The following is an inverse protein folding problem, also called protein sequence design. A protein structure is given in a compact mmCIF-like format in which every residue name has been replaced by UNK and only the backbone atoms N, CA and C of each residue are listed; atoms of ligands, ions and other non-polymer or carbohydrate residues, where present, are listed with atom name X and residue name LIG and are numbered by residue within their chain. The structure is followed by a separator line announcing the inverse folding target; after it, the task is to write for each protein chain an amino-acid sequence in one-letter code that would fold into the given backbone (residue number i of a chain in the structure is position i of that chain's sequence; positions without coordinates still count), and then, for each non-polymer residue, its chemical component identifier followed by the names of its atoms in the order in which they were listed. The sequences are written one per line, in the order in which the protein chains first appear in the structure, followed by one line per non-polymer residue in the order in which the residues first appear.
data_IF_758979891981
#
_entry.id   IF_758979891981
#
_cell.length_a   1.000
_cell.length_b   1.000
_cell.length_c   1.000
_cell.angle_alpha   90.00
_cell.angle_beta   90.00
_cell.angle_gamma   90.00
#
_symmetry.space_group_name_H-M   'P 1'
#
loop_
_entity.id
_entity.type
_entity.pdbx_description
1 polymer ?
#
# COMPACT_ATOMS: atom_id res chain seq x y z
N UNK A 1 2.30 9.06 -10.47
CA UNK A 1 2.62 7.89 -10.35
C UNK A 1 1.39 7.02 -11.15
N UNK A 2 2.01 6.09 -12.18
CA UNK A 2 1.00 5.57 -12.86
C UNK A 2 0.83 3.98 -12.21
N UNK A 3 -0.53 3.49 -12.34
CA UNK A 3 -1.10 2.38 -11.80
C UNK A 3 -0.68 1.37 -12.94
N UNK A 4 -0.14 0.36 -12.75
CA UNK A 4 -0.08 -0.97 -13.73
C UNK A 4 -0.67 -1.89 -12.81
N UNK A 5 -0.96 -2.21 -12.06
CA UNK A 5 -2.01 -3.79 -11.86
C UNK A 5 -2.98 -3.19 -10.60
N UNK A 6 -4.12 -2.93 -10.35
CA UNK A 6 -4.71 -2.63 -9.19
C UNK A 6 -5.07 -3.70 -8.68
N UNK A 7 -5.39 -4.01 -7.27
CA UNK A 7 -6.26 -4.90 -6.18
C UNK A 7 -5.86 -6.38 -6.59
N UNK A 8 -4.79 -6.99 -6.69
CA UNK A 8 -4.03 -8.13 -6.89
C UNK A 8 -4.00 -8.80 -5.32
N UNK A 9 -4.56 -9.57 -5.33
CA UNK A 9 -4.67 -10.28 -3.96
C UNK A 9 -4.39 -11.43 -3.71
N UNK A 10 -3.85 -12.16 -1.97
CA UNK A 10 -3.25 -13.00 -1.58
C UNK A 10 -4.13 -13.45 -0.17
N UNK A 11 -5.04 -14.49 -0.07
CA UNK A 11 -5.91 -14.62 1.25
C UNK A 11 -4.82 -15.80 2.02
N UNK A 12 -3.83 -15.66 3.16
CA UNK A 12 -3.55 -16.51 4.11
C UNK A 12 -4.75 -16.35 5.47
N UNK A 13 -5.40 -17.42 5.68
CA UNK A 13 -6.61 -17.87 6.40
C UNK A 13 -7.75 -17.15 6.65
N UNK A 14 -7.32 -16.34 7.30
CA UNK A 14 -8.55 -14.91 6.98
C UNK A 14 -7.95 -13.42 6.78
N UNK A 15 -7.08 -13.57 6.85
CA UNK A 15 -6.02 -12.58 6.26
C UNK A 15 -6.02 -12.29 5.03
N UNK A 16 -5.95 -10.95 4.38
CA UNK A 16 -6.05 -10.49 2.97
C UNK A 16 -5.24 -9.57 2.95
N UNK A 17 -4.62 -9.82 1.65
CA UNK A 17 -3.58 -8.60 1.57
C UNK A 17 -3.81 -8.11 0.26
N UNK A 18 -4.32 -6.68 -0.31
CA UNK A 18 -4.64 -6.60 -1.24
C UNK A 18 -3.77 -5.40 -1.64
N UNK A 19 -2.85 -5.73 -3.24
CA UNK A 19 -1.47 -5.22 -3.60
C UNK A 19 -2.16 -4.09 -4.86
N UNK A 20 -1.63 -3.37 -4.72
CA UNK A 20 -1.38 -2.34 -6.02
C UNK A 20 0.19 -2.23 -6.46
N UNK A 21 0.22 -2.48 -8.18
CA UNK A 21 1.62 -2.00 -8.30
C UNK A 21 1.62 -0.86 -9.42
N UNK A 22 2.57 -0.04 -8.99
CA UNK A 22 2.55 1.29 -9.96
C UNK A 22 4.12 1.50 -10.19
N UNK A 23 4.16 2.57 -11.24
CA UNK A 23 5.86 3.17 -11.80
C UNK A 23 5.40 4.59 -11.26
N UNK A 24 6.76 5.09 -10.95
CA UNK A 24 7.02 6.25 -10.25
C UNK A 24 8.69 6.55 -11.14
N UNK A 25 8.47 7.43 -11.83
CA UNK A 25 9.62 8.21 -11.92
C UNK A 25 10.50 6.30 -12.99
N UNK A 26 9.81 6.04 -13.40
CA UNK A 26 10.57 4.85 -14.65
C UNK A 26 10.83 3.66 -13.33
N UNK A 27 10.81 3.85 -12.19
CA UNK A 27 10.93 2.51 -11.58
C UNK A 27 9.45 1.89 -10.85
N UNK A 28 9.32 0.55 -11.05
CA UNK A 28 8.37 0.12 -10.49
C UNK A 28 7.88 0.03 -8.54
N UNK A 29 7.22 0.31 -8.00
CA UNK A 29 6.81 0.08 -6.97
C UNK A 29 5.77 -0.79 -6.25
N UNK A 30 5.39 -1.07 -5.08
CA UNK A 30 3.64 -1.70 -4.40
C UNK A 30 3.22 -1.41 -3.74
N UNK A 31 2.21 -1.09 -3.48
CA UNK A 31 1.29 -0.65 -2.12
C UNK A 31 0.35 -1.49 -1.67
N UNK A 32 0.46 -1.67 -0.51
CA UNK A 32 -0.55 -3.33 -0.06
C UNK A 32 -1.11 -2.85 0.98
N UNK A 33 -2.54 -3.07 1.50
CA UNK A 33 -3.35 -3.34 2.50
C UNK A 33 -3.88 -4.42 3.07
N UNK A 34 -3.33 -5.01 4.38
CA UNK A 34 -3.91 -5.82 4.84
C UNK A 34 -5.06 -5.69 6.06
N UNK A 35 -5.70 -7.05 5.43
CA UNK A 35 -7.37 -6.93 6.16
C UNK A 35 -7.29 -7.82 6.46
N UNK A 36 -8.08 -8.11 8.08
CA UNK A 36 -8.18 -9.30 8.82
C UNK A 36 -9.68 -9.25 8.38
N UNK A 37 -10.38 -10.31 7.70
CA UNK A 37 -12.00 -10.86 7.37
C UNK A 37 -11.98 -11.64 8.26
N UNK A 38 -11.51 -12.55 8.96
CA UNK A 38 -11.78 -12.78 10.51
C UNK A 38 -12.60 -12.13 11.03
N UNK A 39 -12.28 -10.82 11.76
CA UNK A 39 -12.78 -9.89 12.33
C UNK A 39 -13.48 -9.05 11.88
N UNK A 40 -14.30 -9.13 10.75
CA UNK A 40 -15.21 -8.33 10.42
C UNK A 40 -14.70 -7.60 9.38
N UNK A 41 -13.53 -7.52 8.60
CA UNK A 41 -12.70 -6.48 7.71
C UNK A 41 -12.30 -5.49 7.79
N UNK A 42 -11.57 -6.25 9.49
CA UNK A 42 -10.63 -5.37 10.21
C UNK A 42 -9.55 -4.75 9.39
N UNK A 43 -9.32 -3.39 8.97
CA UNK A 43 -7.91 -2.75 8.44
C UNK A 43 -6.85 -2.74 9.51
N UNK A 44 -5.83 -4.09 9.32
CA UNK A 44 -4.46 -4.08 10.03
C UNK A 44 -3.37 -2.68 9.74
N UNK A 45 -2.90 -2.96 8.56
CA UNK A 45 -2.11 -2.10 8.00
C UNK A 45 -1.76 -1.61 6.35
N UNK A 46 -1.20 -0.80 6.65
CA UNK A 46 -0.89 -0.39 4.93
C UNK A 46 0.86 -0.49 4.75
N UNK A 47 1.20 -0.91 3.53
CA UNK A 47 2.88 -0.77 3.58
C UNK A 47 3.00 -0.85 2.04
N UNK A 48 4.16 -0.16 1.95
CA UNK A 48 4.98 0.46 0.03
C UNK A 48 5.91 -0.19 -0.15
N UNK A 49 6.73 -0.35 -1.10
CA UNK A 49 8.17 -0.42 -1.71
C UNK A 49 8.06 0.20 -2.77
N UNK A 50 9.68 1.57 -2.61
CA UNK A 50 9.62 1.69 -3.98
C UNK A 50 10.69 1.93 -4.05
N UNK A 51 11.67 1.68 -4.79
CA UNK A 51 13.31 2.14 -5.43
C UNK A 51 14.30 2.10 -4.02
N UNK A 52 13.89 1.08 -3.42
CA UNK A 52 14.96 0.68 -2.18
C UNK A 52 14.61 1.52 -0.72
N UNK A 53 13.00 2.15 -1.17
CA UNK A 53 12.09 2.61 0.40
C UNK A 53 11.30 2.04 0.82
N UNK A 54 11.21 1.68 1.90
CA UNK A 54 10.10 1.17 2.49
C UNK A 54 9.08 1.88 3.14
N UNK A 55 7.90 1.29 3.57
CA UNK A 55 7.30 2.33 4.63
C UNK A 55 5.80 1.59 4.94
N UNK A 56 5.53 1.83 6.21
CA UNK A 56 4.01 1.08 6.77
C UNK A 56 3.63 2.56 7.63
N UNK A 57 2.35 2.06 7.49
CA UNK A 57 1.40 3.20 8.59
C UNK A 57 0.91 2.89 9.53
N UNK A 58 1.26 3.34 10.75
CA UNK A 58 0.70 3.12 11.79
C UNK A 58 0.18 4.46 13.16
N UNK A 59 -0.94 4.33 13.26
CA UNK A 59 -1.30 5.93 13.50
C UNK A 59 -1.86 6.68 12.82
N UNK A 60 -2.13 6.60 11.25
CA UNK A 60 -2.67 7.29 10.38
C UNK A 60 -0.80 8.17 10.04
N UNK A 61 0.16 7.70 10.46
CA UNK A 61 1.24 8.43 9.69
C UNK A 61 2.42 7.17 9.76
N UNK A 62 2.76 7.44 8.30
CA UNK A 62 3.77 6.73 7.49
C UNK A 62 4.91 6.64 8.42
N UNK A 63 5.71 5.25 8.57
CA UNK A 63 6.93 5.41 9.25
C UNK A 63 7.95 4.84 7.77
N UNK A 64 8.70 5.30 7.61
CA UNK A 64 9.23 5.29 5.98
C UNK A 64 10.72 5.03 6.70
N UNK A 65 11.68 4.46 5.99
CA UNK A 65 12.90 4.16 5.48
C UNK A 65 13.73 4.91 4.88
N UNK A 66 14.50 5.84 4.60
CA UNK A 66 15.13 6.35 3.69
C UNK A 66 14.42 7.59 3.56
N UNK A 67 14.15 8.71 2.16
CA UNK A 67 13.63 9.85 2.11
C UNK A 67 12.58 9.46 1.17
N UNK A 68 11.14 10.15 0.95
CA UNK A 68 10.09 9.61 0.51
C UNK A 68 10.01 11.02 -0.67
N UNK A 69 9.79 10.76 -1.63
CA UNK A 69 9.83 11.60 -2.47
C UNK A 69 8.17 12.26 -2.02
N UNK A 70 8.45 13.35 -2.18
CA UNK A 70 6.43 14.63 -2.07
C UNK A 70 5.68 13.83 -2.83
N UNK A 71 5.80 13.73 -4.39
CA UNK A 71 4.92 13.62 -5.41
C UNK A 71 4.62 11.91 -5.35
N UNK A 72 5.32 11.12 -4.82
CA UNK A 72 5.20 9.64 -4.47
C UNK A 72 4.21 9.46 -3.20
N UNK A 73 4.23 10.26 -2.01
CA UNK A 73 3.71 10.49 -1.13
C UNK A 73 2.13 10.57 -0.98
N UNK A 74 2.02 11.52 -1.63
CA UNK A 74 0.77 12.11 -2.17
C UNK A 74 0.43 11.09 -2.84
N UNK A 75 1.06 10.83 -4.47
CA UNK A 75 -0.11 9.19 -4.60
C UNK A 75 -0.10 8.14 -3.62
N UNK A 76 1.01 7.96 -2.56
CA UNK A 76 0.58 6.58 -1.71
C UNK A 76 -0.84 7.20 -0.77
N UNK A 77 -0.75 8.54 -0.40
CA UNK A 77 -1.94 8.62 0.26
C UNK A 77 -3.22 8.42 -0.35
N UNK A 78 -3.55 9.09 -1.81
CA UNK A 78 -4.47 8.99 -2.62
C UNK A 78 -5.01 7.41 -2.99
N UNK A 79 -4.20 6.88 -2.82
CA UNK A 79 -4.19 5.28 -2.82
C UNK A 79 -4.84 4.99 -1.25
N UNK A 80 -4.34 5.29 -0.30
CA UNK A 80 -4.71 4.99 1.18
C UNK A 80 -6.12 5.47 1.21
N UNK A 81 -6.59 6.67 0.93
CA UNK A 81 -7.55 7.50 0.59
C UNK A 81 -8.88 6.40 0.15
N UNK A 82 -8.74 6.35 -0.85
CA UNK A 82 -9.51 5.46 -1.78
C UNK A 82 -9.68 4.26 -0.96
N UNK A 83 -8.77 3.54 -0.63
CA UNK A 83 -8.89 1.99 -0.12
C UNK A 83 -9.08 1.56 -1.50
N UNK A 84 -8.15 0.29 -1.24
CA UNK A 84 -8.06 -1.19 -2.07
C UNK A 84 -9.38 -1.85 -1.94
N UNK A 85 -9.56 -1.85 -3.06
CA UNK A 85 -11.65 -2.38 -2.58
C UNK A 85 -11.60 -3.73 -2.44
N UNK A 86 -12.40 -4.42 -1.98
CA UNK A 86 -12.37 -5.78 -1.47
C UNK A 86 -13.47 -6.15 -2.82
#
# INVERSE_FOLDING_TARGET
MKLIETDSFSTVENVVTHTTTFEHNGIQGWYSEIIDEGNGGMFVSSEFHHDGVDGYLIGGDWKITGELDASLREGLNELLNAGIQV
#
